data_IF_018900445766
#
_entry.id   IF_018900445766
#
_cell.length_a   1.000
_cell.length_b   1.000
_cell.length_c   1.000
_cell.angle_alpha   90.00
_cell.angle_beta   90.00
_cell.angle_gamma   90.00
#
_symmetry.space_group_name_H-M   'P 1'
#
loop_
_entity.id
_entity.type
_entity.pdbx_description
1 polymer ?
#
# COMPACT_ATOMS: atom_id res chain seq x y z
N UNK A 1 6.51 -16.95 -11.08
CA UNK A 1 5.91 -15.81 -11.72
C UNK A 1 6.84 -14.48 -12.60
N UNK A 2 8.39 -14.25 -12.05
CA UNK A 2 8.82 -13.67 -12.98
C UNK A 2 9.27 -14.35 -14.29
N UNK A 3 9.35 -15.58 -14.50
CA UNK A 3 10.01 -16.28 -15.48
C UNK A 3 8.47 -16.46 -16.41
N UNK A 4 8.02 -16.85 -16.11
CA UNK A 4 6.14 -16.61 -16.77
C UNK A 4 6.27 -15.37 -17.03
N UNK A 5 6.51 -13.81 -16.61
CA UNK A 5 5.95 -13.00 -17.63
C UNK A 5 6.91 -12.63 -18.04
N UNK A 6 8.50 -12.75 -18.30
CA UNK A 6 9.52 -13.05 -19.25
C UNK A 6 9.31 -13.64 -20.62
N UNK A 7 8.41 -15.26 -20.33
CA UNK A 7 8.42 -15.77 -21.75
C UNK A 7 7.09 -15.17 -22.02
N UNK A 8 5.98 -14.75 -21.42
CA UNK A 8 5.04 -13.72 -22.45
C UNK A 8 5.06 -12.88 -23.10
N UNK A 9 6.07 -11.81 -22.53
CA UNK A 9 6.67 -11.14 -23.27
C UNK A 9 7.46 -11.06 -24.32
N UNK A 10 8.38 -12.31 -24.41
CA UNK A 10 8.72 -13.08 -25.61
C UNK A 10 7.47 -13.28 -26.90
N UNK A 11 6.85 -13.93 -26.44
CA UNK A 11 5.71 -14.47 -27.20
C UNK A 11 4.94 -13.48 -27.03
N UNK A 12 4.62 -12.48 -26.71
CA UNK A 12 3.98 -11.51 -27.65
C UNK A 12 4.33 -9.98 -27.76
N UNK A 13 6.08 -10.36 -28.32
CA UNK A 13 6.76 -9.52 -29.01
C UNK A 13 7.03 -8.16 -28.01
N UNK A 14 6.91 -8.30 -26.98
CA UNK A 14 6.76 -6.86 -25.95
C UNK A 14 8.55 -6.80 -25.37
N UNK A 15 9.09 -5.77 -24.77
CA UNK A 15 10.58 -5.70 -24.80
C UNK A 15 10.41 -6.37 -23.03
N UNK A 16 11.14 -7.34 -23.05
CA UNK A 16 11.69 -8.16 -21.94
C UNK A 16 11.82 -6.70 -20.52
N UNK A 17 12.54 -5.75 -20.75
CA UNK A 17 12.48 -4.60 -19.80
C UNK A 17 11.20 -4.44 -18.85
N UNK A 18 10.23 -4.62 -19.51
CA UNK A 18 9.14 -4.26 -19.40
C UNK A 18 8.08 -5.38 -18.97
N UNK A 19 8.69 -6.61 -18.79
CA UNK A 19 7.70 -7.56 -18.22
C UNK A 19 7.18 -7.35 -16.77
N UNK A 20 8.09 -6.48 -15.79
CA UNK A 20 7.49 -6.29 -14.61
C UNK A 20 6.04 -5.33 -14.66
N UNK A 21 5.57 -4.79 -15.72
CA UNK A 21 4.69 -3.60 -15.77
C UNK A 21 3.02 -4.38 -15.32
N UNK A 22 2.72 -4.12 -14.59
CA UNK A 22 1.21 -4.87 -14.21
C UNK A 22 1.60 -6.15 -13.11
N UNK A 23 3.35 -6.74 -13.17
CA UNK A 23 3.45 -7.32 -12.20
C UNK A 23 3.62 -6.65 -10.73
N UNK A 24 4.94 -5.79 -10.73
CA UNK A 24 5.19 -5.22 -9.80
C UNK A 24 4.09 -4.29 -8.98
N UNK A 25 4.47 -4.20 -8.21
CA UNK A 25 3.73 -2.85 -7.19
C UNK A 25 4.27 -1.57 -6.22
N UNK A 26 5.94 -1.68 -7.29
CA UNK A 26 6.49 -0.89 -7.06
C UNK A 26 6.45 0.48 -7.62
N UNK A 27 7.03 1.68 -7.29
CA UNK A 27 7.22 3.11 -7.91
C UNK A 27 5.77 3.92 -9.18
N UNK A 28 4.98 3.94 -8.20
CA UNK A 28 4.95 4.16 -6.48
C UNK A 28 4.55 2.90 -5.96
N UNK A 29 4.95 3.46 -4.88
CA UNK A 29 3.98 2.19 -3.91
C UNK A 29 2.63 2.77 -3.14
N UNK A 30 1.79 1.99 -3.20
CA UNK A 30 0.61 1.73 -3.13
C UNK A 30 -0.04 2.48 -1.75
N UNK A 31 -0.60 3.73 -1.91
CA UNK A 31 -1.12 4.42 -1.19
C UNK A 31 -2.55 4.42 -0.89
N UNK A 32 -2.43 3.08 0.47
CA UNK A 32 -3.22 2.71 1.00
C UNK A 32 -4.29 3.98 1.91
N UNK A 33 -3.54 4.90 2.18
CA UNK A 33 -4.22 6.02 3.11
C UNK A 33 -4.85 6.96 2.47
N UNK A 34 -4.70 7.45 1.11
CA UNK A 34 -5.53 7.76 0.39
C UNK A 34 -6.45 7.58 -0.49
N UNK A 35 -6.21 6.25 -0.58
CA UNK A 35 -7.72 4.94 -1.07
C UNK A 35 -8.51 5.19 -0.09
N UNK A 36 -7.84 4.77 1.39
CA UNK A 36 -8.98 5.06 2.36
C UNK A 36 -9.67 6.03 2.61
N UNK A 37 -9.47 7.25 2.52
CA UNK A 37 -9.66 8.68 2.55
C UNK A 37 -10.80 8.79 1.31
N UNK A 38 -10.41 8.28 0.54
CA UNK A 38 -11.40 8.50 -0.81
C UNK A 38 -13.27 7.59 -0.68
N UNK A 39 -12.58 6.82 0.03
CA UNK A 39 -14.02 5.82 0.97
C UNK A 39 -14.52 6.04 1.86
N UNK A 40 -14.21 7.67 2.09
CA UNK A 40 -14.57 8.72 3.27
C UNK A 40 -14.26 8.15 4.69
N UNK A 41 -13.33 7.19 4.79
CA UNK A 41 -12.59 7.08 6.25
C UNK A 41 -11.35 7.74 6.28
N UNK A 42 -10.88 7.72 8.51
CA UNK A 42 -9.98 8.49 8.52
C UNK A 42 -9.15 7.40 8.27
N UNK A 43 -7.92 8.31 7.38
CA UNK A 43 -6.55 7.55 7.35
C UNK A 43 -5.00 8.01 8.23
N UNK A 44 -4.24 7.42 8.39
CA UNK A 44 -3.03 8.29 8.51
C UNK A 44 -1.88 7.32 7.71
N UNK A 45 -0.89 7.23 7.10
CA UNK A 45 0.39 6.51 6.87
C UNK A 45 0.98 7.62 5.27
N UNK A 46 1.48 7.04 4.87
CA UNK A 46 2.55 5.96 5.75
C UNK A 46 3.10 6.26 7.24
N UNK A 47 3.29 5.44 7.95
CA UNK A 47 3.97 5.79 9.00
C UNK A 47 4.94 5.05 9.18
N UNK A 48 6.13 5.40 8.80
CA UNK A 48 7.18 4.86 8.67
C UNK A 48 8.61 5.07 10.43
N UNK A 49 7.72 5.51 11.23
CA UNK A 49 8.71 5.55 12.24
C UNK A 49 7.62 4.31 13.34
N UNK A 50 8.41 3.70 14.19
CA UNK A 50 7.75 2.76 15.40
C UNK A 50 6.74 3.71 16.29
N UNK A 51 7.91 4.65 16.73
CA UNK A 51 7.33 5.63 17.93
C UNK A 51 5.96 6.64 17.80
N UNK A 52 5.51 6.70 16.20
CA UNK A 52 4.75 7.65 15.98
C UNK A 52 2.85 6.83 15.49
N UNK A 53 3.33 5.50 15.29
CA UNK A 53 2.32 4.40 15.70
C UNK A 53 1.15 5.00 16.90
N UNK A 54 1.79 5.06 17.91
CA UNK A 54 1.11 4.65 19.31
C UNK A 54 0.20 6.34 19.28
N UNK A 55 0.49 7.20 18.65
CA UNK A 55 0.13 8.33 18.50
C UNK A 55 -1.64 8.37 17.45
N UNK A 56 -0.80 7.96 16.58
CA UNK A 56 -1.68 7.97 15.27
C UNK A 56 -3.00 6.78 15.78
N UNK A 57 -2.57 5.96 16.51
CA UNK A 57 -3.49 5.01 16.81
C UNK A 57 -4.38 5.27 17.90
N UNK A 58 -4.33 6.26 18.71
CA UNK A 58 -5.58 7.13 19.70
C UNK A 58 -5.87 7.97 19.08
N UNK A 59 -5.54 8.53 17.80
CA UNK A 59 -6.34 9.71 17.34
C UNK A 59 -8.00 8.85 16.30
N UNK A 60 -7.07 7.46 15.71
CA UNK A 60 -7.94 6.60 15.18
C UNK A 60 -9.07 5.77 15.68
N UNK A 61 -8.43 5.95 17.20
CA UNK A 61 -9.89 4.95 17.90
C UNK A 61 -10.88 6.13 18.43
N UNK A 62 -10.50 7.12 18.40
CA UNK A 62 -11.48 8.29 18.70
C UNK A 62 -12.12 8.57 17.72
N UNK A 63 -11.70 8.62 16.26
CA UNK A 63 -12.71 8.49 15.39
C UNK A 63 -13.47 7.08 14.72
N UNK A 64 -13.46 5.99 15.06
CA UNK A 64 -13.56 4.79 15.68
C UNK A 64 -15.09 5.22 16.43
N UNK A 65 -14.52 5.08 17.44
CA UNK A 65 -15.52 5.63 18.95
C UNK A 65 -16.69 6.63 18.25
N UNK A 66 -16.42 7.61 17.29
CA UNK A 66 -17.59 8.50 16.65
C UNK A 66 -18.04 8.20 15.64
N UNK A 67 -17.99 6.67 14.99
CA UNK A 67 -18.57 6.21 14.07
C UNK A 67 -17.53 5.96 12.56
N UNK A 68 -16.60 6.85 12.64
CA UNK A 68 -16.02 6.71 11.15
C UNK A 68 -14.78 5.88 11.65
N UNK A 69 -15.31 4.40 10.26
CA UNK A 69 -13.55 3.76 10.18
C UNK A 69 -12.47 5.04 9.87
N UNK A 70 -11.63 3.78 10.32
CA UNK A 70 -9.85 3.89 10.44
C UNK A 70 -8.88 2.90 9.67
N UNK A 71 -8.17 3.74 9.12
CA UNK A 71 -7.23 2.91 8.37
C UNK A 71 -5.61 3.53 8.97
N UNK A 72 -4.79 2.90 9.08
CA UNK A 72 -3.23 3.15 9.37
C UNK A 72 -2.55 2.31 9.19
N UNK A 73 -1.93 2.81 7.64
CA UNK A 73 -0.73 2.43 7.23
C UNK A 73 0.53 2.71 7.85
N UNK A 74 0.91 1.12 8.06
CA UNK A 74 2.10 0.89 9.31
C UNK A 74 3.06 0.41 8.30
N UNK A 75 4.41 0.91 7.90
CA UNK A 75 5.23 -0.27 7.51
C UNK A 75 5.67 -0.52 8.93
N UNK A 76 5.99 -1.92 7.89
CA UNK A 76 6.70 -3.42 9.18
C UNK A 76 7.64 -4.09 8.92
N UNK A 77 8.38 -4.47 9.68
CA UNK A 77 9.58 -5.12 8.82
C UNK A 77 9.54 -6.96 9.39
N UNK A 78 9.59 -7.66 8.33
CA UNK A 78 9.51 -9.09 8.62
C UNK A 78 10.74 -9.62 9.36
N UNK A 79 10.48 -10.18 10.69
CA UNK A 79 11.19 -11.30 11.60
C UNK A 79 11.69 -12.27 11.23
#
# INVERSE_FOLDING_TARGET
>A
DWEHQIRMAKLRGTPVARAHIGMDMSDPDPDFASMAKSMGWYAEGPIDKPKDVAAALKRAIAKVKAGTPALLDTLTQKR
#
